data_IF_254033511216
#
_entry.id   IF_254033511216
#
_cell.length_a   1.000
_cell.length_b   1.000
_cell.length_c   1.000
_cell.angle_alpha   90.00
_cell.angle_beta   90.00
_cell.angle_gamma   90.00
#
_symmetry.space_group_name_H-M   'P 1'
#
loop_
_entity.id
_entity.type
_entity.pdbx_description
1 polymer ?
#
# COMPACT_ATOMS: atom_id res chain seq x y z
N UNK A 1 21.25 -14.94 -55.12
CA UNK A 1 21.67 -15.04 -53.85
C UNK A 1 21.03 -13.44 -53.49
N UNK A 2 19.52 -13.63 -52.84
CA UNK A 2 19.25 -12.60 -52.21
C UNK A 2 18.91 -12.52 -51.25
N UNK A 3 20.15 -11.75 -50.61
CA UNK A 3 20.50 -11.27 -48.75
C UNK A 3 18.89 -10.77 -48.38
N UNK A 4 18.79 -11.24 -47.46
CA UNK A 4 16.94 -11.08 -46.61
C UNK A 4 17.74 -10.06 -45.20
N UNK A 5 17.42 -8.73 -45.80
CA UNK A 5 17.61 -7.81 -44.86
C UNK A 5 16.57 -7.95 -43.49
N UNK A 6 16.57 -9.22 -42.93
CA UNK A 6 15.58 -8.65 -41.72
C UNK A 6 16.20 -7.76 -40.43
N UNK A 7 15.24 -6.64 -40.93
CA UNK A 7 15.68 -5.73 -39.63
C UNK A 7 15.90 -6.01 -38.09
N UNK A 8 17.15 -5.67 -38.08
CA UNK A 8 17.91 -6.01 -36.46
C UNK A 8 17.21 -5.34 -35.15
N UNK A 9 16.17 -4.11 -35.65
CA UNK A 9 15.22 -3.32 -35.29
C UNK A 9 14.17 -4.39 -34.20
N UNK A 10 13.73 -5.83 -34.54
CA UNK A 10 12.60 -5.98 -34.24
C UNK A 10 13.42 -7.03 -32.99
N UNK A 11 14.76 -7.46 -32.70
CA UNK A 11 15.41 -8.33 -31.95
C UNK A 11 15.60 -7.08 -30.55
N UNK A 12 15.68 -5.72 -30.74
CA UNK A 12 15.97 -4.95 -29.56
C UNK A 12 14.69 -4.43 -28.48
N UNK A 13 13.75 -4.60 -29.23
CA UNK A 13 12.58 -4.89 -28.10
C UNK A 13 12.12 -5.98 -27.05
N UNK A 14 12.66 -7.13 -27.47
CA UNK A 14 12.60 -8.50 -26.43
C UNK A 14 13.17 -7.84 -25.27
N UNK A 15 14.40 -7.45 -25.18
CA UNK A 15 14.96 -7.03 -23.73
C UNK A 15 15.08 -6.34 -22.56
N UNK A 16 13.26 -5.89 -22.54
CA UNK A 16 12.66 -4.71 -21.92
C UNK A 16 11.26 -5.67 -21.26
N UNK A 17 11.44 -7.08 -21.32
CA UNK A 17 10.37 -7.81 -20.27
C UNK A 17 10.94 -7.47 -18.94
N UNK A 18 11.06 -6.75 -17.72
CA UNK A 18 10.85 -6.44 -16.81
C UNK A 18 9.84 -7.00 -16.39
N UNK A 19 10.31 -8.05 -15.46
CA UNK A 19 9.01 -9.10 -14.66
C UNK A 19 8.13 -8.39 -13.87
N UNK A 20 7.25 -7.61 -14.29
CA UNK A 20 5.94 -7.57 -13.42
C UNK A 20 5.75 -8.17 -12.61
N UNK A 21 6.32 -8.62 -11.19
CA UNK A 21 5.51 -9.33 -10.25
C UNK A 21 4.78 -8.58 -9.62
N UNK A 22 3.28 -9.02 -9.58
CA UNK A 22 1.98 -8.87 -8.93
C UNK A 22 2.61 -8.91 -7.33
N UNK A 23 1.93 -7.59 -6.72
CA UNK A 23 1.84 -8.16 -5.33
C UNK A 23 0.76 -9.39 -4.80
N UNK A 24 1.34 -9.73 -3.96
CA UNK A 24 0.57 -11.10 -2.98
C UNK A 24 -0.65 -10.48 -2.63
N UNK A 25 -1.74 -11.49 -2.38
CA UNK A 25 -3.00 -10.79 -1.63
C UNK A 25 -2.50 -10.88 0.07
N UNK A 26 -1.33 -11.02 0.62
CA UNK A 26 -0.87 -10.87 2.01
C UNK A 26 -0.66 -8.92 2.28
N UNK A 27 0.34 -8.89 1.18
CA UNK A 27 0.39 -7.45 0.66
C UNK A 27 -0.72 -6.88 0.77
N UNK A 28 -1.34 -7.06 -0.47
CA UNK A 28 -2.69 -6.24 -0.56
C UNK A 28 -3.07 -6.46 0.85
N UNK A 29 -3.73 -6.90 1.57
CA UNK A 29 -4.27 -7.18 3.28
C UNK A 29 -3.49 -6.83 4.02
N UNK A 30 -2.44 -6.04 4.27
CA UNK A 30 -1.38 -5.43 4.85
C UNK A 30 -1.46 -3.83 4.61
N UNK A 31 -1.79 -3.37 3.21
CA UNK A 31 -1.94 -2.29 2.81
C UNK A 31 -3.77 -1.88 3.27
N UNK A 32 -4.67 -2.70 3.28
CA UNK A 32 -5.65 -2.10 3.62
C UNK A 32 -6.30 -2.14 4.89
N UNK A 33 -5.12 -2.87 5.47
CA UNK A 33 -5.47 -2.97 6.85
C UNK A 33 -4.71 -1.44 7.74
N UNK A 34 -3.83 -0.89 6.86
CA UNK A 34 -2.91 0.20 7.43
C UNK A 34 -3.81 1.35 6.60
N UNK A 35 -4.74 1.18 6.02
CA UNK A 35 -5.59 2.30 5.60
C UNK A 35 -6.98 2.38 6.17
N UNK A 36 -7.76 1.47 6.91
CA UNK A 36 -8.32 0.94 7.71
C UNK A 36 -8.10 1.87 9.13
N UNK A 37 -6.76 1.64 9.90
CA UNK A 37 -6.57 2.48 10.88
C UNK A 37 -6.17 3.42 10.51
N UNK A 38 -5.63 3.81 9.55
CA UNK A 38 -5.88 5.72 9.18
C UNK A 38 -7.23 6.39 8.85
N UNK A 39 -8.11 5.79 8.72
CA UNK A 39 -9.77 6.33 9.02
C UNK A 39 -9.76 6.48 9.44
N UNK A 40 -9.47 5.22 10.80
CA UNK A 40 -10.10 6.03 11.84
C UNK A 40 -9.21 7.10 12.86
N UNK A 41 -7.80 7.35 12.64
CA UNK A 41 -6.70 8.19 13.08
C UNK A 41 -7.52 9.64 12.80
N UNK A 42 -7.87 9.42 11.53
CA UNK A 42 -8.52 10.88 10.91
C UNK A 42 -9.78 11.55 11.22
N UNK A 43 -10.63 10.34 11.68
CA UNK A 43 -11.59 10.96 12.42
C UNK A 43 -11.78 11.11 13.74
N UNK A 44 -10.53 10.40 14.70
CA UNK A 44 -10.17 10.70 15.74
C UNK A 44 -9.26 11.80 16.05
N UNK A 45 -8.61 12.38 15.21
CA UNK A 45 -7.74 13.43 14.95
C UNK A 45 -6.17 13.03 15.67
N UNK A 46 -6.30 11.64 15.75
CA UNK A 46 -4.57 11.29 16.13
C UNK A 46 -3.65 11.25 14.80
N UNK A 47 -3.16 12.80 14.46
CA UNK A 47 -2.36 13.39 13.55
C UNK A 47 -0.50 12.42 13.98
N UNK A 48 -0.17 12.47 14.80
CA UNK A 48 1.12 11.67 14.68
C UNK A 48 0.99 10.31 13.86
N UNK A 49 -0.29 9.55 14.16
CA UNK A 49 -0.41 8.47 13.81
C UNK A 49 -0.89 8.29 12.39
N UNK A 50 -1.66 9.37 11.66
CA UNK A 50 -1.78 9.51 10.29
C UNK A 50 -0.50 9.65 9.45
N UNK A 51 0.14 10.32 9.99
CA UNK A 51 1.85 10.70 10.02
C UNK A 51 2.64 9.81 9.81
N UNK A 52 2.43 8.63 11.07
CA UNK A 52 3.00 7.46 11.14
C UNK A 52 3.44 6.26 10.00
N UNK A 53 1.63 6.43 9.35
CA UNK A 53 1.41 5.54 9.00
C UNK A 53 1.65 5.85 7.22
N UNK A 54 1.68 6.93 6.76
CA UNK A 54 1.79 7.45 5.82
C UNK A 54 3.15 7.20 5.51
N UNK A 55 3.99 7.40 6.37
CA UNK A 55 5.33 7.81 5.91
C UNK A 55 6.17 6.13 5.97
N UNK A 56 5.26 5.48 6.92
CA UNK A 56 5.94 3.56 6.40
C UNK A 56 5.41 3.65 5.55
N UNK A 57 4.08 3.62 4.74
CA UNK A 57 3.81 3.24 3.52
C UNK A 57 4.61 3.94 2.18
N UNK A 58 4.92 4.83 2.22
CA UNK A 58 5.82 5.88 1.16
C UNK A 58 7.13 4.79 1.11
N UNK A 59 8.02 4.71 2.74
CA UNK A 59 9.06 3.84 2.60
C UNK A 59 9.13 2.53 2.01
N UNK A 60 8.25 1.48 2.34
CA UNK A 60 8.29 0.15 2.54
C UNK A 60 7.32 -0.30 1.07
N UNK A 61 6.55 0.34 0.67
CA UNK A 61 6.02 -0.21 -0.87
C UNK A 61 7.05 0.28 -1.92
N UNK A 62 6.83 -0.51 -2.74
CA UNK A 62 7.37 -0.24 -4.28
C UNK A 62 6.60 0.86 -4.79
N UNK A 63 7.54 1.63 -5.70
CA UNK A 63 6.18 3.11 -6.52
C UNK A 63 5.47 2.34 -7.56
N UNK A 64 4.36 2.07 -6.97
CA UNK A 64 3.62 1.79 -7.89
C UNK A 64 2.31 2.19 -7.34
N UNK A 65 1.53 2.95 -8.12
CA UNK A 65 -0.02 4.05 -8.06
C UNK A 65 -0.74 3.08 -7.79
N UNK A 66 -0.94 2.04 -7.82
CA UNK A 66 -2.21 1.50 -7.46
C UNK A 66 -1.65 0.67 -5.98
N UNK A 67 -0.91 0.54 -5.42
CA UNK A 67 0.06 0.55 -4.03
C UNK A 67 -0.93 1.06 -3.40
N UNK A 68 -0.80 2.90 -3.37
CA UNK A 68 -1.04 4.05 -2.45
C UNK A 68 -2.10 3.83 -2.96
N UNK A 69 -3.09 4.25 -4.03
CA UNK A 69 -4.49 4.06 -4.19
C UNK A 69 -5.25 2.94 -3.21
N UNK A 70 -4.55 1.89 -3.30
CA UNK A 70 -5.29 1.37 -2.34
C UNK A 70 -5.18 1.66 -0.66
N UNK A 71 -4.60 2.12 -0.28
CA UNK A 71 -4.33 2.52 1.21
C UNK A 71 -5.33 3.89 1.18
N UNK A 72 -5.52 4.91 0.30
CA UNK A 72 -6.31 5.43 0.30
C UNK A 72 -8.06 5.52 -0.13
N UNK A 73 -8.14 4.42 -1.00
CA UNK A 73 -9.71 4.43 -0.86
C UNK A 73 -9.85 3.27 0.36
N UNK A 74 -9.43 2.71 0.98
CA UNK A 74 -9.69 2.06 2.27
C UNK A 74 -9.27 3.06 3.55
N UNK A 75 -8.50 3.97 3.48
CA UNK A 75 -8.31 4.81 4.38
C UNK A 75 -10.10 5.68 4.28
N UNK A 76 -10.50 6.58 3.06
CA UNK A 76 -11.54 6.99 2.90
C UNK A 76 -12.93 6.06 3.19
N UNK A 77 -12.61 4.63 2.72
CA UNK A 77 -13.93 3.83 3.11
C UNK A 77 -14.36 3.81 4.92
N UNK A 78 -12.95 3.16 5.28
CA UNK A 78 -12.75 3.31 6.95
C UNK A 78 -13.51 4.44 7.95
N UNK A 79 -12.73 5.74 7.01
CA UNK A 79 -13.48 7.02 7.81
C UNK A 79 -14.73 7.50 7.74
N UNK A 80 -15.49 7.14 6.56
CA UNK A 80 -16.48 6.65 6.26
C UNK A 80 -17.72 6.33 6.55
N UNK A 81 -16.86 4.89 7.51
CA UNK A 81 -17.96 4.01 8.07
C UNK A 81 -18.10 4.05 9.32
N UNK A 82 -16.76 5.05 9.93
CA UNK A 82 -16.31 5.30 11.38
C UNK A 82 -17.30 6.36 11.83
N UNK A 83 -17.46 7.30 10.93
CA UNK A 83 -18.87 8.33 11.04
C UNK A 83 -20.19 7.56 10.88
N UNK A 84 -20.13 6.78 10.07
CA UNK A 84 -21.59 6.61 9.92
C UNK A 84 -22.21 5.76 11.29
N UNK A 85 -21.69 4.58 11.63
CA UNK A 85 -21.45 3.86 12.87
C UNK A 85 -21.46 4.91 14.20
N UNK A 86 -21.03 6.12 13.83
CA UNK A 86 -20.94 7.14 15.20
C UNK A 86 -19.81 6.52 16.49
N UNK A 87 -18.99 5.79 15.27
CA UNK A 87 -18.51 4.57 16.90
C UNK A 87 -17.30 5.66 17.94
N UNK A 88 -17.41 4.90 18.68
CA UNK A 88 -16.26 6.00 19.54
C UNK A 88 -14.72 5.57 19.43
N UNK A 89 -13.94 7.20 19.40
CA UNK A 89 -12.69 6.79 19.40
C UNK A 89 -11.99 5.72 20.61
N UNK A 90 -11.15 4.73 20.01
CA UNK A 90 -10.60 3.86 21.12
C UNK A 90 -9.32 4.90 21.93
N UNK A 91 -8.74 4.14 23.08
CA UNK A 91 -7.61 5.22 23.48
C UNK A 91 -6.62 4.91 22.51
N UNK A 92 -6.15 5.92 22.82
CA UNK A 92 -4.59 6.82 21.93
C UNK A 92 -3.78 5.56 22.18
N UNK A 93 -3.66 4.87 23.28
CA UNK A 93 -1.79 3.87 23.49
C UNK A 93 -2.84 2.28 22.96
N UNK A 94 -3.92 2.41 23.18
CA UNK A 94 -4.53 1.07 22.76
C UNK A 94 -3.94 1.42 21.01
N UNK A 95 -4.90 2.04 20.55
CA UNK A 95 -4.72 2.51 18.94
C UNK A 95 -3.31 2.59 18.39
N UNK A 96 -2.49 3.21 19.07
CA UNK A 96 -0.80 3.11 18.73
C UNK A 96 -0.48 1.61 18.82
N UNK A 97 -0.56 1.03 19.57
CA UNK A 97 -0.41 -0.40 19.43
C UNK A 97 -0.78 -1.04 18.46
N UNK A 98 -2.14 -0.97 17.95
CA UNK A 98 -2.80 -1.38 16.63
C UNK A 98 -2.35 -1.19 15.62
N UNK A 99 -1.59 0.32 15.34
CA UNK A 99 -0.83 1.05 14.53
C UNK A 99 0.86 0.31 13.92
N UNK A 100 1.29 -0.15 15.39
CA UNK A 100 2.63 -0.69 15.34
C UNK A 100 2.50 -2.11 15.06
N UNK A 101 1.17 -2.48 15.23
CA UNK A 101 1.20 -4.25 14.36
C UNK A 101 0.68 -4.52 13.46
N UNK A 102 -0.06 -3.30 12.80
CA UNK A 102 -0.04 -3.74 11.47
C UNK A 102 1.10 -2.55 10.43
N UNK A 103 1.92 -2.01 10.91
CA UNK A 103 3.75 -1.37 10.50
C UNK A 103 4.05 -2.34 10.55
N UNK A 104 4.67 -3.26 11.81
CA UNK A 104 5.77 -4.64 11.41
C UNK A 104 5.13 -5.53 10.56
N UNK A 105 3.40 -6.16 10.27
CA UNK A 105 2.89 -6.72 9.49
C UNK A 105 3.40 -6.32 7.98
N UNK A 106 3.05 -4.94 7.42
CA UNK A 106 3.80 -4.56 6.24
C UNK A 106 4.73 -4.91 5.90
N UNK A 107 6.00 -4.16 6.94
CA UNK A 107 7.48 -4.65 6.62
C UNK A 107 7.43 -6.34 6.47
N UNK A 108 7.25 -6.64 6.99
CA UNK A 108 7.20 -8.15 6.98
C UNK A 108 6.84 -9.10 5.65
N UNK A 109 5.63 -8.18 5.17
CA UNK A 109 5.52 -9.12 3.71
C UNK A 109 5.76 -8.11 2.25
N UNK A 110 6.50 -7.07 2.65
CA UNK A 110 6.99 -5.79 1.69
C UNK A 110 8.69 -6.35 1.88
N UNK A 111 9.28 -6.71 2.95
CA UNK A 111 10.84 -7.18 3.34
C UNK A 111 11.31 -7.98 2.38
N UNK A 112 10.33 -9.43 2.28
CA UNK A 112 10.29 -10.48 1.60
C UNK A 112 9.96 -10.55 -0.06
N UNK A 113 10.23 -9.29 -0.77
CA UNK A 113 10.14 -9.10 -2.00
C UNK A 113 11.33 -8.57 -2.51
#
# INVERSE_FOLDING_TARGET
MKFTRIPVLLLLTLLFQGTAVAATDQQFAAIKRLGELNGVALHCRYLEQTQHMKRVLVMTLPKRRQLGELFDIETNTSFMNFMAAQATCPDVHTFKKQVDAAVQQLETVFSKS
#
